data_IF_604017863541
#
_entry.id   IF_604017863541
#
_cell.length_a   1.000
_cell.length_b   1.000
_cell.length_c   1.000
_cell.angle_alpha   90.00
_cell.angle_beta   90.00
_cell.angle_gamma   90.00
#
_symmetry.space_group_name_H-M   'P 1'
#
loop_
_entity.id
_entity.type
_entity.pdbx_description
1 polymer ?
#
# COMPACT_ATOMS: atom_id res chain seq x y z
N UNK A 1 31.53 22.94 7.39
CA UNK A 1 29.76 23.29 8.04
C UNK A 1 29.28 22.11 7.06
N UNK A 2 28.66 21.08 6.88
CA UNK A 2 28.06 20.04 6.73
C UNK A 2 26.34 21.35 6.08
N UNK A 3 26.29 21.13 4.82
CA UNK A 3 24.86 21.82 4.41
C UNK A 3 23.84 20.88 5.00
N UNK A 4 23.12 21.32 5.79
CA UNK A 4 22.18 21.02 6.56
C UNK A 4 20.94 20.66 5.23
N UNK A 5 20.67 19.32 5.23
CA UNK A 5 19.19 18.43 4.26
C UNK A 5 18.20 19.13 4.32
N UNK A 6 18.08 19.84 2.62
CA UNK A 6 16.90 20.29 2.98
C UNK A 6 15.42 18.95 1.78
N UNK A 7 14.39 19.72 2.47
CA UNK A 7 13.20 18.79 2.02
C UNK A 7 12.97 19.01 0.06
N UNK A 8 13.95 20.09 -0.33
CA UNK A 8 13.86 19.98 -1.99
C UNK A 8 14.49 19.07 -2.51
N UNK A 9 15.72 19.05 -1.84
CA UNK A 9 16.91 18.16 -2.19
C UNK A 9 16.78 16.05 -2.18
N UNK A 10 15.72 16.20 -1.06
CA UNK A 10 15.18 14.97 -0.49
C UNK A 10 13.82 14.43 -1.60
N UNK A 11 13.16 15.34 -1.80
CA UNK A 11 11.93 15.35 -2.78
C UNK A 11 13.12 15.34 -4.54
N UNK A 12 13.55 15.77 -4.91
CA UNK A 12 14.15 16.03 -6.28
C UNK A 12 14.71 14.89 -6.24
N UNK A 13 15.28 13.60 -5.59
CA UNK A 13 16.09 12.43 -5.83
C UNK A 13 14.90 11.29 -5.35
N UNK A 14 13.91 11.59 -4.58
CA UNK A 14 12.91 10.50 -4.16
C UNK A 14 11.84 10.15 -5.56
N UNK A 15 11.54 11.85 -5.80
CA UNK A 15 10.44 11.71 -6.92
C UNK A 15 10.94 11.67 -8.18
N UNK A 16 12.39 11.12 -8.50
CA UNK A 16 12.75 10.88 -9.78
C UNK A 16 12.84 8.92 -10.01
N UNK A 17 12.20 8.10 -8.40
CA UNK A 17 12.52 6.99 -8.81
C UNK A 17 11.70 6.23 -9.05
N UNK A 18 11.36 5.31 -10.45
CA UNK A 18 10.62 4.89 -11.12
C UNK A 18 9.94 4.02 -10.08
N UNK A 19 8.58 3.81 -9.47
CA UNK A 19 8.00 2.79 -8.99
C UNK A 19 6.98 1.88 -9.75
N UNK A 20 6.72 1.67 -11.08
CA UNK A 20 6.06 1.50 -11.88
C UNK A 20 6.08 -0.22 -11.97
N UNK A 21 7.21 -0.36 -11.74
CA UNK A 21 6.95 -2.30 -11.35
C UNK A 21 6.51 -2.68 -10.38
N UNK A 22 6.71 -1.83 -8.86
CA UNK A 22 6.34 -2.37 -7.94
C UNK A 22 5.06 -1.67 -7.56
N UNK A 23 4.14 -1.22 -8.42
CA UNK A 23 2.64 -1.46 -7.93
C UNK A 23 1.98 -2.43 -8.21
N UNK A 24 1.27 -2.75 -7.30
CA UNK A 24 0.13 -3.54 -7.35
C UNK A 24 -1.04 -3.26 -7.11
N UNK A 25 -2.03 -3.73 -8.13
CA UNK A 25 -3.69 -3.37 -8.29
C UNK A 25 -4.03 -4.19 -7.31
N UNK A 26 -5.14 -3.43 -6.77
CA UNK A 26 -5.49 -4.16 -6.08
C UNK A 26 -7.68 -3.45 -6.73
N UNK A 27 -8.47 -4.31 -7.53
CA UNK A 27 -9.67 -3.46 -8.08
C UNK A 27 -9.17 -2.05 -8.60
N UNK A 28 -9.70 -0.82 -8.64
CA UNK A 28 -9.24 0.14 -9.01
C UNK A 28 -8.05 1.05 -8.13
N UNK A 29 -7.71 0.50 -7.58
CA UNK A 29 -6.17 0.95 -6.30
C UNK A 29 -4.98 0.58 -6.73
N UNK A 30 -4.38 1.50 -6.80
CA UNK A 30 -2.89 1.25 -6.80
C UNK A 30 -2.32 1.38 -5.23
N UNK A 31 -1.58 0.52 -5.27
CA UNK A 31 -0.58 -0.08 -4.39
C UNK A 31 1.05 -0.65 -4.31
N UNK A 32 1.56 0.50 -3.56
CA UNK A 32 3.06 0.30 -3.61
C UNK A 32 3.63 -0.25 -2.29
N UNK A 33 3.99 -1.28 -2.18
CA UNK A 33 4.58 -2.63 -1.07
C UNK A 33 5.71 -1.26 -0.33
N UNK A 34 5.04 -1.59 0.91
CA UNK A 34 5.67 -0.58 1.89
C UNK A 34 7.08 -0.94 2.22
N UNK A 35 7.37 -2.49 2.30
CA UNK A 35 8.71 -2.98 1.98
C UNK A 35 9.78 -2.62 1.11
N UNK A 36 9.50 -2.42 0.29
CA UNK A 36 10.12 -2.22 -1.40
C UNK A 36 10.29 -0.32 -0.97
N UNK A 37 9.30 0.29 -0.52
CA UNK A 37 9.29 1.72 -0.33
C UNK A 37 10.11 1.77 0.67
N UNK A 38 10.45 1.33 1.79
CA UNK A 38 11.15 1.74 3.06
C UNK A 38 12.83 1.23 2.74
N UNK A 39 12.61 -0.24 1.79
CA UNK A 39 14.01 -0.44 1.02
C UNK A 39 15.03 0.39 0.56
N UNK A 40 14.07 1.41 -0.77
CA UNK A 40 14.66 2.55 -1.31
C UNK A 40 14.65 3.53 -0.83
N UNK A 41 13.89 4.06 0.61
CA UNK A 41 14.26 5.07 1.58
C UNK A 41 15.82 4.55 1.94
N UNK A 42 15.84 3.43 2.74
CA UNK A 42 17.01 3.18 3.36
C UNK A 42 18.34 3.23 2.45
N UNK A 43 18.53 2.38 1.22
CA UNK A 43 19.11 2.84 0.30
C UNK A 43 19.61 4.47 0.31
N UNK A 44 18.81 5.35 0.24
CA UNK A 44 19.43 6.70 -0.03
C UNK A 44 19.54 7.33 1.32
N UNK A 45 18.88 7.19 2.38
CA UNK A 45 18.75 7.95 3.47
C UNK A 45 18.84 6.77 4.88
N UNK A 46 20.23 6.09 5.03
CA UNK A 46 19.75 4.91 5.63
C UNK A 46 19.58 4.96 7.41
N UNK A 47 19.87 6.46 7.97
CA UNK A 47 19.48 6.88 9.54
C UNK A 47 17.69 7.44 9.39
N UNK A 48 17.10 7.37 8.43
CA UNK A 48 15.68 7.55 8.17
C UNK A 48 14.91 6.62 8.79
N UNK A 49 13.99 6.93 10.08
CA UNK A 49 13.08 6.40 10.81
C UNK A 49 11.52 6.85 10.89
N UNK A 50 10.92 5.84 11.14
CA UNK A 50 9.55 6.19 11.22
C UNK A 50 8.34 5.71 12.40
N UNK A 51 7.65 6.25 13.03
CA UNK A 51 7.07 6.10 14.43
C UNK A 51 5.52 5.89 13.79
N UNK A 52 5.04 4.82 14.36
CA UNK A 52 2.89 5.32 14.36
C UNK A 52 2.63 5.12 15.68
N UNK A 53 1.68 6.53 15.85
CA UNK A 53 1.48 7.14 17.08
C UNK A 53 0.83 6.29 17.70
N UNK A 54 0.15 6.04 19.32
CA UNK A 54 -0.28 5.10 19.58
C UNK A 54 -1.48 6.23 20.21
N UNK A 55 -2.79 5.70 20.38
CA UNK A 55 -4.25 6.54 21.47
C UNK A 55 -3.58 6.46 22.78
N UNK A 56 -5.10 6.49 23.13
CA UNK A 56 -5.20 6.09 24.23
C UNK A 56 -5.13 5.06 25.03
N UNK A 57 -5.03 4.46 26.26
CA UNK A 57 -4.43 3.42 26.63
C UNK A 57 -4.10 2.13 26.03
N UNK A 58 -2.42 2.88 25.39
CA UNK A 58 -1.76 2.31 24.12
C UNK A 58 -2.47 1.28 23.06
N UNK A 59 -3.48 1.55 22.94
CA UNK A 59 -4.10 1.66 21.67
C UNK A 59 -3.62 1.65 20.36
N UNK A 60 -3.48 0.93 19.70
CA UNK A 60 -2.21 1.18 17.80
C UNK A 60 -2.87 2.43 17.06
N UNK A 61 -4.12 2.38 16.70
CA UNK A 61 -4.69 3.91 16.65
C UNK A 61 -5.57 4.72 17.55
N UNK A 62 -5.83 5.85 16.75
CA UNK A 62 -6.90 6.55 17.92
C UNK A 62 -8.31 6.68 16.98
N UNK A 63 -9.13 6.28 18.34
CA UNK A 63 -10.56 6.21 18.03
C UNK A 63 -10.82 7.40 18.12
N UNK A 64 -11.87 7.51 17.57
CA UNK A 64 -13.14 8.41 17.34
C UNK A 64 -14.04 7.98 18.29
N UNK A 65 -15.38 9.15 18.58
CA UNK A 65 -16.31 8.68 19.30
C UNK A 65 -17.55 7.97 18.59
N UNK A 66 -17.51 7.82 17.46
CA UNK A 66 -18.26 6.75 16.35
C UNK A 66 -18.13 5.80 16.26
N UNK A 67 -16.84 5.28 16.84
CA UNK A 67 -16.42 3.98 17.04
C UNK A 67 -15.34 3.88 15.74
N UNK A 68 -15.27 4.75 14.97
CA UNK A 68 -14.18 4.81 13.68
C UNK A 68 -12.91 5.19 14.44
N UNK A 69 -11.48 4.95 13.79
CA UNK A 69 -10.32 5.79 14.40
C UNK A 69 -9.39 5.84 12.97
N UNK A 70 -8.21 6.23 13.37
CA UNK A 70 -7.27 6.69 12.34
C UNK A 70 -5.71 6.27 12.62
N UNK A 71 -5.20 5.93 11.72
CA UNK A 71 -3.77 5.83 12.01
C UNK A 71 -2.89 6.56 11.84
N UNK A 72 -2.02 7.05 12.57
CA UNK A 72 -0.84 7.95 12.28
C UNK A 72 0.80 7.80 12.30
N UNK A 73 1.28 8.10 11.13
CA UNK A 73 2.76 8.04 10.98
C UNK A 73 3.60 9.16 10.59
N UNK A 74 4.55 8.90 11.60
CA UNK A 74 5.58 10.21 11.35
C UNK A 74 7.01 9.47 10.55
N UNK A 75 7.29 10.23 9.28
CA UNK A 75 9.02 9.31 9.15
C UNK A 75 9.37 10.74 9.06
N UNK A 76 11.22 10.35 9.75
CA UNK A 76 11.85 11.63 9.69
C UNK A 76 12.84 11.03 9.15
N UNK A 77 13.67 11.98 8.35
CA UNK A 77 14.82 11.87 7.56
C UNK A 77 16.02 12.86 7.98
N UNK A 78 17.05 12.54 9.19
CA UNK A 78 18.10 13.62 9.45
C UNK A 78 16.99 14.95 10.09
N UNK A 79 16.96 16.06 10.23
CA UNK A 79 16.45 16.57 10.63
C UNK A 79 14.73 17.34 10.10
N UNK A 80 14.68 16.69 8.81
CA UNK A 80 12.96 16.63 8.16
C UNK A 80 12.59 15.54 8.92
N UNK A 81 10.91 15.88 9.06
CA UNK A 81 9.98 15.51 9.10
C UNK A 81 8.56 15.32 8.22
N UNK A 82 7.71 14.48 8.18
CA UNK A 82 6.36 14.47 7.54
C UNK A 82 5.52 13.84 8.30
N UNK A 83 4.34 13.98 8.09
CA UNK A 83 3.59 13.22 8.85
C UNK A 83 2.08 13.10 8.28
N UNK A 84 1.43 11.72 8.19
CA UNK A 84 0.55 11.44 7.69
C UNK A 84 -0.77 10.85 8.63
N UNK A 85 -1.69 10.84 8.85
CA UNK A 85 -3.17 10.16 9.00
C UNK A 85 -4.02 9.27 7.72
N UNK A 86 -4.03 8.21 8.37
CA UNK A 86 -5.43 7.70 7.38
C UNK A 86 -6.63 6.71 8.21
N UNK A 87 -7.49 6.78 7.97
CA UNK A 87 -8.61 6.34 8.25
C UNK A 87 -8.19 4.77 8.30
N UNK A 88 -8.60 3.80 9.35
CA UNK A 88 -8.72 2.79 9.54
C UNK A 88 -10.09 1.57 8.72
N UNK A 89 -9.64 1.07 7.53
CA UNK A 89 -10.67 1.09 6.60
C UNK A 89 -10.84 -0.43 5.99
N UNK A 90 -11.87 -0.78 5.62
CA UNK A 90 -11.84 -2.11 4.76
C UNK A 90 -11.69 -1.68 3.12
N UNK A 91 -11.82 -3.41 2.90
CA UNK A 91 -11.52 -3.52 1.75
C UNK A 91 -12.24 -2.72 0.49
N UNK A 92 -13.04 -1.98 0.65
CA UNK A 92 -13.90 -1.21 0.00
C UNK A 92 -13.16 0.63 0.14
N UNK A 93 -12.65 0.66 0.87
CA UNK A 93 -12.12 1.86 1.67
C UNK A 93 -12.87 2.30 2.50
N UNK A 94 -13.99 1.79 2.98
CA UNK A 94 -14.88 2.40 3.89
C UNK A 94 -14.63 2.15 5.37
N UNK A 95 -14.52 3.41 6.11
CA UNK A 95 -14.63 3.28 7.45
C UNK A 95 -15.04 2.66 8.39
N UNK A 96 -14.09 1.57 9.53
CA UNK A 96 -14.59 0.68 10.34
C UNK A 96 -14.88 1.09 11.26
N UNK A 97 -15.98 0.59 12.05
CA UNK A 97 -16.05 0.90 13.29
C UNK A 97 -15.41 -0.37 14.03
N UNK A 98 -14.74 -0.33 15.32
CA UNK A 98 -13.78 -0.95 16.24
C UNK A 98 -13.31 -1.93 15.55
N UNK A 99 -11.96 -1.23 14.81
CA UNK A 99 -11.26 -2.06 13.38
C UNK A 99 -10.43 -3.02 14.06
N UNK A 100 -10.26 -4.46 13.92
CA UNK A 100 -9.61 -5.32 13.95
C UNK A 100 -8.06 -4.96 13.88
N UNK A 101 -7.13 -5.80 14.62
CA UNK A 101 -5.47 -6.07 14.39
C UNK A 101 -4.97 -5.89 13.11
N UNK A 102 -5.81 -6.42 12.71
CA UNK A 102 -5.50 -6.51 10.94
C UNK A 102 -5.50 -5.73 10.38
N UNK A 103 -6.90 -4.98 10.18
CA UNK A 103 -7.30 -3.67 9.14
C UNK A 103 -6.51 -2.65 10.06
N UNK A 104 -6.40 -2.59 10.97
CA UNK A 104 -5.23 -1.48 12.22
C UNK A 104 -3.49 -1.66 11.30
N UNK A 105 -2.90 -2.99 10.97
CA UNK A 105 -2.17 -2.96 10.60
C UNK A 105 -1.87 -2.68 9.01
N UNK A 106 -2.61 -3.01 8.43
CA UNK A 106 -3.09 -2.35 6.71
C UNK A 106 -3.36 -1.57 6.74
N UNK A 107 -3.66 -0.37 7.76
CA UNK A 107 -4.00 1.24 7.27
C UNK A 107 -2.51 1.86 7.60
N UNK A 108 -1.71 1.33 8.78
CA UNK A 108 -0.64 1.30 9.29
C UNK A 108 0.43 0.94 8.27
N UNK A 109 0.41 0.30 7.35
CA UNK A 109 1.43 0.02 6.06
C UNK A 109 1.12 0.98 5.21
N UNK A 110 0.00 1.44 4.48
CA UNK A 110 -0.49 1.90 3.99
C UNK A 110 -0.67 3.32 4.11
N UNK A 111 -0.51 3.86 5.33
CA UNK A 111 0.04 5.20 6.05
C UNK A 111 1.28 5.49 5.87
N UNK A 112 2.17 4.49 5.97
CA UNK A 112 3.80 4.80 5.72
C UNK A 112 3.72 5.06 4.58
N UNK A 113 3.70 4.57 3.15
CA UNK A 113 3.46 4.48 1.87
C UNK A 113 3.14 6.11 1.66
N UNK A 114 1.84 6.37 2.12
CA UNK A 114 1.42 7.72 1.71
C UNK A 114 2.46 8.81 2.19
N UNK A 115 2.95 8.68 3.42
CA UNK A 115 4.15 9.26 4.39
C UNK A 115 5.08 9.22 3.36
N UNK A 116 5.61 8.18 2.93
CA UNK A 116 6.80 8.34 2.03
C UNK A 116 6.63 9.35 0.92
N UNK A 117 5.62 8.57 0.22
CA UNK A 117 5.42 9.65 -1.15
C UNK A 117 4.88 11.64 -0.46
N UNK A 118 5.19 12.20 0.85
CA UNK A 118 4.95 13.19 1.25
C UNK A 118 6.70 13.96 0.84
N UNK A 119 7.65 12.95 0.53
CA UNK A 119 8.98 12.72 0.64
C UNK A 119 9.42 12.99 -1.33
N UNK A 120 8.40 12.22 -2.22
CA UNK A 120 8.74 12.53 -3.28
C UNK A 120 8.41 10.68 -3.71
N UNK A 121 8.92 10.02 -2.58
CA UNK A 121 9.02 8.64 -3.38
C UNK A 121 7.10 8.03 -3.87
N UNK A 122 7.00 7.47 -4.87
CA UNK A 122 6.16 7.01 -5.32
C UNK A 122 5.16 8.19 -5.50
N UNK A 123 5.14 8.94 -5.32
CA UNK A 123 3.84 10.36 -5.35
C UNK A 123 2.88 10.65 -6.30
N UNK A 124 2.93 9.71 -7.26
CA UNK A 124 2.26 10.06 -8.22
C UNK A 124 1.31 8.53 -8.36
N UNK A 125 1.24 7.88 -7.83
CA UNK A 125 1.10 6.42 -7.86
C UNK A 125 -0.65 6.67 -7.38
N UNK A 126 -0.62 8.18 -5.78
CA UNK A 126 -1.36 8.65 -5.21
C UNK A 126 -2.19 9.66 -6.03
N UNK A 127 -1.62 10.57 -7.17
CA UNK A 127 -2.38 11.28 -8.03
C UNK A 127 -3.70 10.87 -8.32
N UNK A 128 -5.04 11.50 -7.84
CA UNK A 128 -6.30 11.25 -8.44
C UNK A 128 -7.34 10.27 -7.02
N UNK A 129 -6.65 9.83 -6.25
CA UNK A 129 -7.26 9.15 -5.05
C UNK A 129 -8.58 10.00 -4.44
N UNK A 130 -8.43 11.11 -4.47
CA UNK A 130 -8.99 12.45 -3.45
C UNK A 130 -10.02 12.97 -4.34
N UNK A 131 -10.17 12.40 -5.92
CA UNK A 131 -10.77 13.44 -6.20
C UNK A 131 -12.89 13.50 -6.34
N UNK A 132 -13.15 14.48 -6.00
CA UNK A 132 -14.29 14.64 -6.11
C UNK A 132 -15.37 13.09 -6.33
N UNK A 133 -16.64 13.34 -5.76
CA UNK A 133 -17.24 11.68 -6.08
C UNK A 133 -17.57 12.25 -7.39
N UNK A 134 -18.52 13.28 -7.87
CA UNK A 134 -18.57 13.90 -9.08
C UNK A 134 -17.66 13.54 -10.40
N UNK A 135 -16.20 13.27 -10.04
CA UNK A 135 -15.51 13.28 -11.06
C UNK A 135 -15.10 11.62 -11.39
N UNK A 136 -15.36 10.75 -10.29
CA UNK A 136 -14.60 9.52 -10.42
C UNK A 136 -16.14 8.78 -11.08
N UNK A 137 -17.56 9.17 -10.81
CA UNK A 137 -18.66 9.16 -11.61
C UNK A 137 -18.49 9.02 -12.81
N UNK A 138 -17.62 10.14 -13.29
CA UNK A 138 -17.48 10.53 -15.18
C UNK A 138 -16.59 9.82 -15.16
N UNK A 139 -15.68 9.09 -14.70
CA UNK A 139 -14.33 8.52 -15.36
C UNK A 139 -15.15 6.87 -15.22
N UNK A 140 -15.85 6.32 -14.37
CA UNK A 140 -15.83 5.10 -14.59
C UNK A 140 -17.17 5.01 -15.20
N UNK A 141 -17.74 6.09 -16.01
CA UNK A 141 -18.55 5.97 -17.02
C UNK A 141 -17.73 5.97 -18.47
N UNK A 142 -16.73 6.82 -18.70
CA UNK A 142 -15.76 6.85 -19.73
C UNK A 142 -15.18 5.41 -20.14
N UNK A 143 -14.91 4.36 -18.96
CA UNK A 143 -14.22 3.12 -19.17
C UNK A 143 -15.41 2.15 -19.49
N UNK A 144 -16.33 2.36 -19.22
CA UNK A 144 -17.50 1.22 -18.92
C UNK A 144 -18.14 1.70 -20.91
N UNK A 145 -17.60 2.44 -21.26
CA UNK A 145 -18.11 2.76 -22.79
C UNK A 145 -16.89 2.09 -23.69
N UNK A 146 -15.70 2.19 -23.31
CA UNK A 146 -14.19 1.56 -23.82
C UNK A 146 -14.58 0.41 -24.14
N UNK A 147 -15.02 -0.51 -23.00
CA UNK A 147 -14.92 -2.09 -22.91
C UNK A 147 -15.80 -2.80 -23.52
N UNK A 148 -17.03 -2.21 -24.32
CA UNK A 148 -18.32 -2.45 -24.65
C UNK A 148 -18.12 -2.65 -26.36
N UNK A 149 -17.23 -2.52 -26.77
CA UNK A 149 -16.95 -2.86 -28.52
C UNK A 149 -16.30 -3.76 -29.27
N UNK A 150 -15.67 -4.77 -28.10
CA UNK A 150 -14.83 -6.04 -28.32
C UNK A 150 -15.44 -7.59 -27.82
N UNK A 151 -16.52 -7.89 -28.37
CA UNK A 151 -16.97 -9.13 -28.22
C UNK A 151 -15.49 -10.26 -29.15
N UNK A 152 -15.24 -10.81 -28.63
CA UNK A 152 -14.64 -12.36 -29.09
C UNK A 152 -15.08 -13.20 -29.47
N UNK A 153 -15.44 -13.25 -30.79
CA UNK A 153 -16.36 -15.20 -31.43
C UNK A 153 -15.58 -16.39 -30.33
N UNK A 154 -16.73 -17.12 -30.56
CA UNK A 154 -16.41 -18.33 -29.61
C UNK A 154 -15.74 -19.41 -30.02
N UNK A 155 -14.19 -19.41 -30.18
CA UNK A 155 -13.12 -20.61 -30.13
C UNK A 155 -14.02 -21.68 -29.67
N UNK A 156 -14.60 -23.10 -29.88
CA UNK A 156 -14.70 -24.22 -29.63
C UNK A 156 -13.15 -24.85 -29.16
N UNK A 157 -13.52 -24.85 -27.69
CA UNK A 157 -12.27 -25.77 -27.31
C UNK A 157 -13.00 -27.51 -27.04
N UNK A 158 -11.80 -28.10 -26.74
CA UNK A 158 -12.44 -29.91 -27.05
C UNK A 158 -12.19 -30.38 -25.43
N UNK A 159 -12.80 -30.95 -25.09
CA UNK A 159 -13.11 -31.23 -23.68
C UNK A 159 -11.82 -32.03 -23.38
N UNK A 160 -11.06 -31.98 -22.43
CA UNK A 160 -10.06 -33.12 -22.25
C UNK A 160 -9.73 -32.80 -20.67
N UNK A 161 -10.63 -34.19 -19.31
CA UNK A 161 -10.45 -34.37 -18.03
C UNK A 161 -9.33 -34.11 -17.84
N UNK A 162 -8.76 -33.55 -16.65
CA UNK A 162 -7.33 -33.62 -16.38
C UNK A 162 -7.82 -33.52 -14.64
N UNK A 163 -7.88 -34.41 -14.07
CA UNK A 163 -8.16 -34.53 -12.72
C UNK A 163 -6.89 -33.43 -12.05
N UNK A 164 -7.29 -32.21 -10.89
CA UNK A 164 -6.71 -31.82 -10.39
C UNK A 164 -5.84 -32.16 -8.96
N UNK A 165 -5.00 -32.77 -9.44
CA UNK A 165 -3.45 -33.33 -7.86
C UNK A 165 -3.57 -32.05 -7.22
N UNK A 166 -3.95 -31.76 -6.13
CA UNK A 166 -3.52 -30.82 -5.11
C UNK A 166 -2.59 -31.32 -4.49
N UNK A 167 -1.29 -30.81 -4.86
CA UNK A 167 -0.17 -31.37 -4.31
C UNK A 167 0.00 -30.26 -2.52
N UNK A 168 -0.42 -30.28 -2.47
CA UNK A 168 -0.33 -29.61 -0.45
C UNK A 168 -0.71 -31.08 0.60
N UNK A 169 0.51 -31.24 0.75
CA UNK A 169 0.12 -32.65 2.09
C UNK A 169 1.04 -33.90 2.12
N UNK A 170 1.88 -33.85 1.48
CA UNK A 170 3.17 -34.64 1.67
C UNK A 170 3.93 -34.57 2.65
N UNK A 171 4.58 -35.38 3.70
CA UNK A 171 5.24 -35.64 4.39
C UNK A 171 7.00 -35.01 4.63
N UNK A 172 6.72 -35.22 3.05
CA UNK A 172 8.82 -34.51 2.47
C UNK A 172 8.34 -32.87 2.35
N UNK A 173 7.76 -32.24 2.87
CA UNK A 173 7.82 -30.94 2.66
C UNK A 173 8.07 -30.36 4.37
N UNK A 174 7.54 -31.62 5.17
CA UNK A 174 8.16 -31.34 6.67
C UNK A 174 9.59 -31.42 6.50
N UNK A 175 9.97 -32.41 6.09
CA UNK A 175 11.81 -32.92 6.68
C UNK A 175 12.73 -31.69 6.12
N UNK A 176 12.06 -31.03 4.84
CA UNK A 176 12.73 -29.77 3.83
C UNK A 176 13.15 -28.98 4.44
N UNK A 177 11.61 -28.52 5.42
CA UNK A 177 11.77 -27.10 6.10
C UNK A 177 12.74 -26.98 7.48
N UNK A 178 12.76 -28.82 8.20
CA UNK A 178 13.88 -28.57 9.07
C UNK A 178 15.54 -28.84 9.53
N UNK A 179 15.74 -29.28 7.54
CA UNK A 179 16.71 -29.12 7.56
C UNK A 179 17.29 -28.11 6.82
N UNK A 180 16.58 -26.94 6.98
CA UNK A 180 17.31 -25.20 6.31
C UNK A 180 17.58 -24.72 7.60
N UNK A 181 17.44 -25.38 8.88
CA UNK A 181 17.89 -24.35 10.47
C UNK A 181 18.77 -25.20 11.38
N UNK A 182 19.27 -25.99 10.83
CA UNK A 182 20.41 -26.81 11.93
C UNK A 182 21.51 -26.41 10.79
#
# INVERSE_FOLDING_TARGET
MSDELTYKEVWDKLSKIDCSEKIEKKGKLNYLSWAWAWGILQEHYPQAQYLFYQGEDDVPYVRYPDGTGEVRCRVSIDNLTREMTLCVMDFKNNAVKNPNSSQVNNSKMRCLTKCLAMFGLGHYIYAGEDLPEDVEDEIENLDDETESKEEPTPVETPTEDVEADNGYGTEEWAELFVKSFL
#
